data_IF_830031926875
#
_entry.id   IF_830031926875
#
_cell.length_a   1.000
_cell.length_b   1.000
_cell.length_c   1.000
_cell.angle_alpha   90.00
_cell.angle_beta   90.00
_cell.angle_gamma   90.00
#
_symmetry.space_group_name_H-M   'P 1'
#
loop_
_entity.id
_entity.type
_entity.pdbx_description
1 polymer ?
#
# COMPACT_ATOMS: atom_id res chain seq x y z
N UNK A 1 -35.11 32.10 9.08
CA UNK A 1 -33.38 32.12 9.57
C UNK A 1 -33.38 30.50 9.19
N UNK A 2 -32.01 30.23 8.22
CA UNK A 2 -32.13 29.23 7.78
C UNK A 2 -30.74 28.35 8.91
N UNK A 3 -30.92 27.13 9.18
CA UNK A 3 -29.98 26.39 9.99
C UNK A 3 -29.88 25.46 8.64
N UNK A 4 -29.01 25.79 7.95
CA UNK A 4 -28.37 24.70 6.81
C UNK A 4 -27.18 23.79 7.79
N UNK A 5 -27.46 22.68 8.12
CA UNK A 5 -26.51 21.89 9.26
C UNK A 5 -25.68 21.34 8.32
N UNK A 6 -24.57 22.08 8.31
CA UNK A 6 -23.33 21.37 7.11
C UNK A 6 -22.83 20.51 8.08
N UNK A 7 -22.55 18.97 7.88
CA UNK A 7 -22.16 18.23 8.30
C UNK A 7 -20.53 18.24 7.77
N UNK A 8 -19.54 17.81 8.58
CA UNK A 8 -18.23 17.97 7.83
C UNK A 8 -17.84 16.11 7.48
N UNK A 9 -18.67 16.20 6.04
CA UNK A 9 -17.97 14.91 5.14
C UNK A 9 -16.27 15.18 5.40
N UNK A 10 -15.89 14.50 6.06
CA UNK A 10 -14.69 13.81 5.98
C UNK A 10 -14.45 12.45 6.70
N UNK A 11 -15.17 12.18 4.59
CA UNK A 11 -14.99 10.12 4.96
C UNK A 11 -13.32 10.10 4.67
N UNK A 12 -13.01 9.68 5.69
CA UNK A 12 -11.43 8.84 5.72
C UNK A 12 -12.58 7.53 5.14
N UNK A 13 -12.48 7.60 4.05
CA UNK A 13 -12.64 5.83 3.60
C UNK A 13 -11.69 4.71 4.61
N UNK A 14 -12.13 4.04 5.31
CA UNK A 14 -10.87 3.47 5.89
C UNK A 14 -10.30 2.70 5.01
N UNK A 15 -8.75 2.13 5.27
CA UNK A 15 -8.29 1.37 4.71
C UNK A 15 -8.41 0.21 4.91
N UNK A 16 -8.81 -0.78 3.48
CA UNK A 16 -9.38 -2.02 3.13
C UNK A 16 -7.89 -3.14 4.00
N UNK A 17 -7.96 -4.01 4.62
CA UNK A 17 -6.99 -4.72 5.19
C UNK A 17 -6.96 -6.42 4.60
N UNK A 18 -5.88 -6.51 4.15
CA UNK A 18 -6.06 -8.09 3.25
C UNK A 18 -6.30 -8.99 4.63
N UNK A 19 -6.23 -10.43 3.82
CA UNK A 19 -5.73 -11.78 4.81
C UNK A 19 -4.80 -11.81 5.99
N UNK A 20 -3.64 -10.85 5.90
CA UNK A 20 -2.70 -10.85 6.36
C UNK A 20 -2.66 -9.71 7.37
N UNK A 21 -3.57 -9.11 7.47
CA UNK A 21 -4.14 -7.73 8.08
C UNK A 21 -3.29 -6.48 7.32
N UNK A 22 -2.41 -6.80 6.29
CA UNK A 22 -1.90 -5.55 5.41
C UNK A 22 -2.85 -4.67 4.70
N UNK A 23 -2.09 -3.48 4.56
CA UNK A 23 -2.31 -2.58 3.52
C UNK A 23 -2.65 -2.96 2.46
N UNK A 24 -4.32 -2.76 1.58
CA UNK A 24 -4.28 -3.43 0.09
C UNK A 24 -3.94 -2.01 -0.65
N UNK A 25 -3.32 -2.50 -1.97
CA UNK A 25 -2.23 -1.20 -2.73
C UNK A 25 -3.49 -2.15 -4.11
N UNK A 26 -3.90 -1.39 -4.98
CA UNK A 26 -4.71 -1.96 -6.15
C UNK A 26 -3.63 -2.17 -7.70
N UNK A 27 -3.44 -2.76 -8.09
CA UNK A 27 -1.81 -3.22 -9.26
C UNK A 27 -2.80 -3.47 -10.26
N UNK A 28 -4.21 -3.41 -10.39
CA UNK A 28 -4.51 -3.35 -11.98
C UNK A 28 -5.84 -2.25 -12.25
N UNK A 29 -6.64 -2.46 -13.05
CA UNK A 29 -7.67 -1.42 -13.47
C UNK A 29 -8.87 -1.54 -12.95
N UNK A 30 -8.77 -3.01 -13.06
CA UNK A 30 -10.42 -3.83 -13.01
C UNK A 30 -10.22 -4.63 -11.36
N UNK A 31 -9.24 -4.11 -10.95
CA UNK A 31 -9.84 -4.99 -9.46
C UNK A 31 -8.81 -7.31 -9.39
N UNK A 32 -8.13 -7.20 -10.48
CA UNK A 32 -8.28 -8.37 -10.61
C UNK A 32 -6.37 -8.46 -10.20
N UNK A 33 -6.13 -7.75 -9.60
CA UNK A 33 -4.63 -7.95 -9.17
C UNK A 33 -4.75 -7.11 -7.88
N UNK A 34 -3.94 -7.30 -6.68
CA UNK A 34 -3.65 -6.63 -5.50
C UNK A 34 -2.36 -6.49 -4.74
N UNK A 35 -1.47 -5.39 -4.47
CA UNK A 35 -0.98 -5.93 -3.26
C UNK A 35 -1.32 -5.87 -2.04
N UNK A 36 -1.01 -6.64 -1.34
CA UNK A 36 -1.37 -6.49 0.68
C UNK A 36 0.40 -6.12 0.88
N UNK A 37 0.16 -4.97 1.59
CA UNK A 37 1.81 -4.14 2.14
C UNK A 37 1.41 -4.78 3.52
N UNK A 38 2.38 -5.81 4.35
CA UNK A 38 2.50 -5.85 5.77
C UNK A 38 4.15 -5.16 5.93
N UNK A 39 4.14 -4.62 7.35
CA UNK A 39 5.58 -4.13 7.88
C UNK A 39 5.29 -4.99 9.31
N UNK A 40 6.81 -5.23 9.36
CA UNK A 40 7.85 -6.24 10.30
C UNK A 40 9.17 -5.75 10.93
N UNK A 41 9.87 -5.47 11.46
CA UNK A 41 11.12 -5.15 12.20
C UNK A 41 11.69 -4.31 11.11
N UNK A 42 10.84 -3.08 10.82
CA UNK A 42 12.26 -2.68 9.73
C UNK A 42 11.68 -2.87 7.83
N UNK A 43 11.10 -3.91 7.91
CA UNK A 43 10.95 -4.71 6.50
C UNK A 43 9.80 -4.60 5.81
N UNK A 44 9.11 -4.07 4.89
CA UNK A 44 7.86 -4.17 4.22
C UNK A 44 8.12 -5.72 3.20
N UNK A 45 6.72 -6.17 3.41
CA UNK A 45 6.58 -7.66 2.16
C UNK A 45 5.51 -7.24 1.94
N UNK A 46 5.64 -7.49 0.56
CA UNK A 46 4.38 -7.25 -0.37
C UNK A 46 4.05 -8.32 -1.41
N UNK A 47 2.84 -9.08 -0.87
CA UNK A 47 2.79 -10.59 -1.39
C UNK A 47 1.54 -10.13 -2.18
N UNK A 48 1.27 -10.65 -4.09
CA UNK A 48 0.27 -10.32 -4.51
C UNK A 48 -1.06 -11.24 -4.17
N UNK A 49 -2.49 -10.55 -4.66
CA UNK A 49 -3.73 -11.17 -4.38
C UNK A 49 -4.20 -10.96 -5.41
N UNK A 50 -4.99 -12.30 -6.14
CA UNK A 50 -5.93 -12.12 -6.97
C UNK A 50 -7.48 -11.15 -6.49
N UNK A 51 -8.44 -11.29 -7.25
CA UNK A 51 -9.47 -10.68 -6.75
C UNK A 51 -10.64 -11.51 -5.65
N UNK A 52 -10.14 -12.67 -5.19
CA UNK A 52 -10.74 -13.68 -4.06
C UNK A 52 -10.13 -13.24 -3.40
N UNK A 53 -8.67 -12.31 -2.81
CA UNK A 53 -7.87 -12.34 -1.40
C UNK A 53 -7.08 -13.34 -1.43
N UNK A 54 -6.59 -13.88 -2.58
CA UNK A 54 -5.61 -15.40 -2.83
C UNK A 54 -4.47 -15.00 -3.21
N UNK A 55 -3.41 -15.63 -2.17
CA UNK A 55 -1.81 -15.43 -3.17
C UNK A 55 -1.68 -16.34 -4.33
N UNK A 56 -1.19 -14.94 -4.98
CA UNK A 56 -0.43 -15.03 -6.48
C UNK A 56 0.65 -15.49 -6.59
N UNK A 57 1.21 -16.50 -7.40
CA UNK A 57 2.88 -16.59 -7.36
C UNK A 57 3.75 -15.78 -8.36
N UNK A 58 5.00 -15.71 -7.65
CA UNK A 58 5.35 -14.40 -8.82
C UNK A 58 6.12 -15.74 -9.83
N UNK A 59 6.46 -15.41 -11.10
CA UNK A 59 6.95 -15.44 -12.12
C UNK A 59 8.05 -14.54 -13.08
N UNK A 60 6.78 -13.78 -14.33
CA UNK A 60 7.45 -12.78 -14.90
C UNK A 60 7.54 -11.31 -14.14
N UNK A 61 6.27 -11.08 -13.13
CA UNK A 61 5.69 -9.93 -13.05
C UNK A 61 7.50 -9.06 -11.72
N UNK A 62 7.60 -7.99 -12.32
CA UNK A 62 8.28 -6.64 -12.21
C UNK A 62 7.70 -5.91 -11.07
N UNK A 63 8.43 -5.58 -9.88
CA UNK A 63 7.85 -4.49 -9.04
C UNK A 63 9.67 -3.53 -9.09
N UNK A 64 9.13 -2.04 -8.92
CA UNK A 64 10.13 -1.10 -8.41
C UNK A 64 9.02 -0.36 -7.92
N UNK A 65 10.23 -0.06 -6.43
CA UNK A 65 10.36 1.52 -5.93
C UNK A 65 10.75 2.72 -5.92
N UNK A 66 10.20 3.39 -5.42
CA UNK A 66 10.59 5.19 -5.55
C UNK A 66 10.52 5.75 -4.25
N UNK A 67 11.77 5.96 -3.44
CA UNK A 67 11.13 6.85 -1.74
C UNK A 67 11.79 8.19 -2.08
N UNK A 68 12.48 8.70 -1.06
CA UNK A 68 13.21 9.65 -0.56
C UNK A 68 11.69 11.21 -1.14
N UNK A 69 12.52 11.91 -0.93
CA UNK A 69 12.06 13.34 -0.97
C UNK A 69 11.78 13.92 -2.38
N UNK A 70 10.44 14.42 -2.46
CA UNK A 70 10.10 15.16 -4.03
C UNK A 70 11.17 15.60 -4.90
N UNK A 71 12.17 16.68 -4.13
CA UNK A 71 13.56 16.75 -4.53
C UNK A 71 14.69 16.03 -5.00
N UNK A 72 14.53 14.45 -4.22
CA UNK A 72 15.26 13.84 -4.37
C UNK A 72 15.00 12.20 -4.00
N UNK A 73 14.32 11.42 -5.13
CA UNK A 73 13.62 10.90 -5.21
C UNK A 73 15.34 9.61 -5.10
N UNK A 74 14.50 8.13 -4.65
CA UNK A 74 15.49 7.44 -4.50
C UNK A 74 15.10 6.25 -4.51
N UNK A 75 15.24 5.53 -5.76
CA UNK A 75 15.42 4.10 -5.96
C UNK A 75 15.76 2.86 -4.96
N UNK A 76 14.71 2.33 -3.88
CA UNK A 76 14.60 1.38 -3.29
C UNK A 76 14.98 0.02 -3.80
N UNK A 77 15.74 -0.30 -3.02
CA UNK A 77 16.12 -1.90 -3.39
C UNK A 77 14.90 -2.96 -3.07
N UNK A 78 14.36 -3.53 -4.21
CA UNK A 78 13.49 -4.89 -3.81
C UNK A 78 14.64 -5.70 -4.41
N UNK A 79 14.00 -6.69 -3.24
CA UNK A 79 14.42 -8.78 -3.25
C UNK A 79 13.09 -9.36 -3.19
N UNK A 80 12.93 -10.65 -3.84
CA UNK A 80 12.33 -11.47 -3.75
C UNK A 80 12.42 -12.81 -2.77
N UNK A 81 11.95 -13.21 -2.19
CA UNK A 81 11.75 -14.25 -0.93
C UNK A 81 10.97 -15.06 -1.39
N UNK A 82 10.99 -16.02 -2.45
CA UNK A 82 9.63 -17.03 -2.51
C UNK A 82 8.65 -16.35 -4.03
N UNK A 83 7.46 -16.28 -3.10
CA UNK A 83 6.18 -15.66 -4.11
C UNK A 83 6.26 -14.25 -3.11
N UNK A 84 6.80 -13.64 -2.53
CA UNK A 84 7.31 -12.21 -2.10
C UNK A 84 7.91 -11.23 -2.48
N UNK A 85 7.69 -9.95 -2.72
CA UNK A 85 8.69 -9.01 -2.94
C UNK A 85 9.06 -8.31 -1.59
N UNK A 86 9.86 -7.73 -1.08
CA UNK A 86 10.62 -7.53 -0.04
C UNK A 86 12.00 -6.02 -0.40
N UNK A 87 11.15 -5.06 0.50
CA UNK A 87 12.14 -4.23 0.58
C UNK A 87 12.82 -3.48 1.86
N UNK A 88 13.36 -2.41 2.28
CA UNK A 88 13.42 -1.52 3.38
C UNK A 88 12.30 -0.67 3.70
N UNK A 89 11.59 -0.87 5.23
CA UNK A 89 10.90 0.15 5.02
C UNK A 89 11.22 1.73 5.40
N UNK A 90 10.57 2.59 4.43
CA UNK A 90 11.23 3.88 3.93
C UNK A 90 10.87 4.55 5.62
N UNK A 91 11.83 5.95 6.00
CA UNK A 91 11.51 6.70 6.48
C UNK A 91 10.27 7.51 7.39
N UNK A 92 9.49 7.29 8.49
CA UNK A 92 8.25 7.60 8.89
C UNK A 92 7.85 9.10 7.95
N UNK A 93 7.00 8.76 7.93
CA UNK A 93 5.72 9.74 6.79
C UNK A 93 6.49 10.27 5.51
N UNK A 94 7.28 9.00 4.97
CA UNK A 94 7.84 9.17 3.61
C UNK A 94 6.67 8.41 2.46
N UNK A 95 7.07 9.16 1.26
CA UNK A 95 5.48 8.45 0.25
C UNK A 95 7.13 7.23 -0.29
N UNK A 96 6.15 6.20 -0.69
CA UNK A 96 6.90 4.82 -1.86
C UNK A 96 5.99 5.01 -2.63
N UNK A 97 6.43 5.06 -4.19
CA UNK A 97 6.04 4.99 -5.18
C UNK A 97 6.58 3.66 -5.92
N UNK A 98 5.13 2.53 -5.97
CA UNK A 98 4.99 1.47 -6.46
C UNK A 98 4.82 1.35 -8.09
N UNK A 99 5.85 1.37 -8.86
CA UNK A 99 5.46 0.62 -10.04
C UNK A 99 5.69 -0.89 -10.83
N UNK A 100 4.60 -1.44 -10.65
CA UNK A 100 3.86 -3.15 -11.04
C UNK A 100 4.12 -3.46 -12.67
N UNK A 101 4.61 -3.92 -12.67
CA UNK A 101 4.27 -4.99 -14.48
C UNK A 101 4.06 -6.19 -14.07
N UNK A 102 2.73 -6.83 -15.15
CA UNK A 102 2.94 -8.13 -14.93
C UNK A 102 3.37 -9.26 -15.63
N UNK A 103 4.43 -8.20 -16.56
CA UNK A 103 5.81 -9.10 -17.22
C UNK A 103 6.46 -7.75 -17.81
N UNK A 104 7.92 -8.21 -18.27
CA UNK A 104 8.24 -6.66 -18.76
C UNK A 104 7.95 -5.70 -20.03
N UNK A 105 7.03 -6.43 -20.14
CA UNK A 105 6.43 -5.73 -21.91
C UNK A 105 5.39 -4.97 -21.52
N UNK A 106 4.55 -5.34 -20.63
CA UNK A 106 3.10 -4.73 -19.64
C UNK A 106 3.70 -3.38 -19.44
N UNK A 107 2.25 -2.61 -19.60
CA UNK A 107 2.40 -1.10 -18.90
C UNK A 107 2.06 -0.94 -17.55
N UNK A 108 3.41 -0.29 -17.36
CA UNK A 108 3.62 -0.11 -15.37
C UNK A 108 2.17 0.39 -14.48
N UNK A 109 1.60 -0.55 -13.91
CA UNK A 109 0.85 0.09 -12.79
C UNK A 109 1.31 0.81 -11.65
N UNK A 110 0.83 1.91 -11.68
CA UNK A 110 1.35 2.85 -10.17
C UNK A 110 0.63 3.11 -9.24
N UNK A 111 1.39 2.30 -8.14
CA UNK A 111 0.27 2.42 -6.81
C UNK A 111 1.28 3.51 -5.69
N UNK A 112 0.93 3.82 -4.69
CA UNK A 112 1.41 4.74 -4.14
C UNK A 112 0.56 4.44 -2.09
N UNK A 113 2.16 4.51 -1.16
CA UNK A 113 1.55 4.42 0.01
C UNK A 113 2.56 5.77 1.01
N UNK A 114 1.64 6.10 1.81
CA UNK A 114 2.27 7.34 2.89
C UNK A 114 2.33 6.35 3.77
N UNK A 115 3.97 6.39 3.90
CA UNK A 115 4.03 5.46 5.15
C UNK A 115 4.39 6.36 6.28
N UNK A 116 2.80 6.77 6.48
CA UNK A 116 2.93 7.27 8.00
C UNK A 116 2.40 6.67 9.30
N UNK A 117 3.81 6.76 10.19
CA UNK A 117 3.74 5.69 11.33
C UNK A 117 2.96 6.34 12.64
N UNK A 118 2.48 7.32 12.42
CA UNK A 118 1.45 8.40 13.73
C UNK A 118 0.67 7.06 13.71
N UNK A 119 0.24 7.13 14.96
CA UNK A 119 -0.20 6.46 16.19
C UNK A 119 -1.88 6.85 15.39
N UNK A 120 -2.96 6.07 14.95
CA UNK A 120 -4.19 6.26 14.84
C UNK A 120 -4.99 6.06 15.93
N UNK A 121 -5.62 7.07 16.27
CA UNK A 121 -6.13 6.67 17.61
C UNK A 121 -7.56 6.12 17.84
N UNK A 122 -8.09 5.74 17.31
CA UNK A 122 -9.74 4.47 16.58
C UNK A 122 -9.13 3.16 17.12
N UNK A 123 -7.99 2.53 16.43
CA UNK A 123 -7.30 1.27 16.20
C UNK A 123 -5.98 1.61 17.14
N UNK A 124 -5.33 1.82 17.42
CA UNK A 124 -4.09 2.27 17.97
C UNK A 124 -3.01 1.48 16.77
N UNK A 125 -3.07 1.42 15.77
CA UNK A 125 -2.52 1.49 14.65
C UNK A 125 -1.85 2.33 14.00
N UNK A 126 -0.39 1.89 13.12
CA UNK A 126 0.10 2.93 11.98
C UNK A 126 -1.14 3.82 11.35
N UNK A 127 -1.19 5.13 11.16
CA UNK A 127 -1.92 5.64 10.24
C UNK A 127 -2.00 5.06 8.30
N UNK A 128 -0.86 4.28 7.88
CA UNK A 128 -0.76 3.83 6.74
C UNK A 128 -1.50 2.59 6.54
N UNK A 129 -1.97 2.14 7.75
CA UNK A 129 -3.04 0.76 8.27
C UNK A 129 -4.55 1.16 8.83
N UNK A 130 -4.85 2.09 9.27
CA UNK A 130 -5.90 2.86 9.68
C UNK A 130 -7.28 2.50 9.08
N UNK A 131 -7.60 1.02 9.95
CA UNK A 131 -9.06 0.60 9.02
C UNK A 131 -9.88 0.77 9.85
N UNK A 132 -10.17 1.30 10.87
CA UNK A 132 -11.08 1.60 11.90
C UNK A 132 -12.10 2.61 11.21
N UNK A 133 -13.61 2.24 11.00
CA UNK A 133 -13.90 3.69 10.66
C UNK A 133 -14.20 4.59 11.64
N UNK A 134 -13.98 6.05 11.52
CA UNK A 134 -14.47 6.87 12.42
C UNK A 134 -15.68 7.17 12.69
N UNK A 135 -16.48 6.57 14.02
CA UNK A 135 -17.49 6.82 14.85
C UNK A 135 -17.94 7.71 14.66
#
# INVERSE_FOLDING_TARGET
MLIAAISPVLAHEGIELGPNKGRILELSNDESLHAEITEKDGKITIDLLDHDMKPVKLDKQELTATGGTREAPEKLTIKTEGDTFILAAPPAGQWVIFQFKTDAAAKAITARLHFNTANCEPCKQPEWRCACKEE
#
